data_IF_571243576163
#
_entry.id   IF_571243576163
#
_cell.length_a   1.000
_cell.length_b   1.000
_cell.length_c   1.000
_cell.angle_alpha   90.00
_cell.angle_beta   90.00
_cell.angle_gamma   90.00
#
_symmetry.space_group_name_H-M   'P 1'
#
loop_
_entity.id
_entity.type
_entity.pdbx_description
1 polymer ?
#
# COMPACT_ATOMS: atom_id res chain seq x y z
N UNK A 1 18.52 5.08 -6.30
CA UNK A 1 17.22 4.77 -6.63
C UNK A 1 17.06 6.07 -5.13
N UNK A 2 16.92 7.10 -5.52
CA UNK A 2 16.79 8.15 -4.24
C UNK A 2 15.45 7.87 -2.90
N UNK A 3 15.66 8.61 -2.07
CA UNK A 3 14.82 8.63 -0.98
C UNK A 3 13.61 8.67 -1.62
N UNK A 4 13.37 9.78 -2.51
CA UNK A 4 11.98 10.37 -2.74
C UNK A 4 11.80 8.71 -3.80
N UNK A 5 12.17 8.01 -4.47
CA UNK A 5 11.99 7.12 -5.59
C UNK A 5 11.91 5.94 -4.60
N UNK A 6 12.23 5.47 -4.00
CA UNK A 6 11.69 4.60 -3.04
C UNK A 6 10.88 5.16 -2.22
N UNK A 7 10.33 6.04 -1.57
CA UNK A 7 8.66 6.00 -1.29
C UNK A 7 7.51 5.96 -2.19
N UNK A 8 8.19 6.38 -3.27
CA UNK A 8 7.27 6.85 -4.46
C UNK A 8 6.67 4.93 -4.89
N UNK A 9 7.87 4.10 -5.39
CA UNK A 9 7.54 3.44 -5.43
C UNK A 9 6.48 2.08 -4.73
N UNK A 10 6.68 2.54 -3.53
CA UNK A 10 6.30 1.96 -2.42
C UNK A 10 4.45 2.64 -2.18
N UNK A 11 4.29 3.22 -2.20
CA UNK A 11 3.35 4.14 -2.41
C UNK A 11 2.43 3.31 -3.58
N UNK A 12 3.30 3.49 -4.73
CA UNK A 12 2.46 2.93 -5.69
C UNK A 12 2.21 1.56 -5.67
N UNK A 13 3.11 0.95 -5.06
CA UNK A 13 2.97 -1.25 -4.24
C UNK A 13 1.57 -0.61 -3.68
N UNK A 14 1.30 0.26 -2.51
CA UNK A 14 0.39 -0.01 -1.68
C UNK A 14 -1.00 0.01 -2.72
N UNK A 15 -1.36 1.34 -3.65
CA UNK A 15 -2.11 1.80 -4.33
C UNK A 15 -2.69 0.29 -5.25
N UNK A 16 -1.77 -0.55 -5.67
CA UNK A 16 -1.76 -1.19 -6.40
C UNK A 16 -2.29 -2.89 -5.57
N UNK A 17 -1.66 -2.85 -4.41
CA UNK A 17 -2.64 -4.02 -3.45
C UNK A 17 -3.82 -3.72 -3.27
N UNK A 18 -4.44 -2.76 -3.09
CA UNK A 18 -5.27 -1.94 -3.31
C UNK A 18 -6.37 -2.14 -4.15
N UNK A 19 -5.71 -1.40 -5.06
CA UNK A 19 -7.01 -2.20 -6.65
C UNK A 19 -6.78 -3.50 -6.65
N UNK A 20 -6.13 -4.51 -6.80
CA UNK A 20 -6.17 -5.96 -6.80
C UNK A 20 -7.31 -6.28 -5.42
N UNK A 21 -7.47 -6.02 -4.21
CA UNK A 21 -8.16 -6.38 -3.18
C UNK A 21 -9.51 -5.78 -3.68
N UNK A 22 -9.61 -4.67 -4.37
CA UNK A 22 -10.87 -4.07 -4.98
C UNK A 22 -11.38 -5.35 -5.98
N UNK A 23 -10.70 -5.79 -7.11
CA UNK A 23 -11.09 -6.50 -8.01
C UNK A 23 -11.25 -7.45 -7.57
N UNK A 24 -10.42 -8.60 -6.62
CA UNK A 24 -10.43 -10.12 -6.27
C UNK A 24 -11.12 -10.26 -4.98
N UNK A 25 -12.42 -11.16 -4.50
CA UNK A 25 -12.58 -10.86 -3.07
C UNK A 25 -11.78 -12.07 -2.94
N UNK A 26 -11.11 -13.47 -3.44
CA UNK A 26 -10.32 -14.09 -3.15
C UNK A 26 -8.75 -13.44 -2.38
N UNK A 27 -8.19 -12.48 -3.56
CA UNK A 27 -6.98 -11.95 -3.16
C UNK A 27 -6.91 -10.65 -2.21
N UNK A 28 -8.19 -10.19 -1.95
CA UNK A 28 -8.53 -9.31 -1.04
C UNK A 28 -7.54 -9.20 0.76
N UNK A 29 -7.59 -10.44 1.23
CA UNK A 29 -6.74 -10.85 2.46
C UNK A 29 -6.05 -10.82 2.31
N UNK A 30 -5.17 -11.45 1.39
CA UNK A 30 -4.05 -11.11 1.23
C UNK A 30 -2.87 -9.61 1.06
N UNK A 31 -3.72 -9.35 0.24
CA UNK A 31 -3.67 -7.63 -0.58
C UNK A 31 -3.51 -6.93 1.10
N UNK A 32 -4.91 -6.95 1.84
CA UNK A 32 -4.42 -5.77 2.88
C UNK A 32 -3.43 -6.35 4.04
N UNK A 33 -3.40 -7.78 3.87
CA UNK A 33 -2.46 -8.15 5.10
C UNK A 33 -1.41 -7.64 4.48
N UNK A 34 -0.84 -7.53 3.21
CA UNK A 34 0.39 -7.01 3.18
C UNK A 34 0.62 -5.58 3.09
N UNK A 35 -0.60 -4.56 2.61
CA UNK A 35 -0.55 -3.32 3.35
C UNK A 35 -0.33 -2.76 4.71
N UNK A 36 -0.85 -3.71 5.38
CA UNK A 36 -0.49 -3.11 6.69
C UNK A 36 0.83 -3.34 7.45
N UNK A 37 1.46 -4.37 6.55
CA UNK A 37 3.10 -4.77 6.34
C UNK A 37 3.88 -3.53 6.37
N UNK A 38 3.48 -2.68 5.20
CA UNK A 38 4.73 -1.82 4.17
C UNK A 38 3.57 -0.19 4.52
N UNK A 39 2.71 -0.40 5.09
CA UNK A 39 2.36 1.21 5.43
C UNK A 39 2.19 1.89 6.66
N UNK A 40 3.83 1.71 7.24
CA UNK A 40 4.63 2.74 8.15
C UNK A 40 5.76 3.31 8.20
N UNK A 41 6.22 3.83 9.16
CA UNK A 41 7.32 4.81 9.18
C UNK A 41 7.41 5.84 8.10
N UNK A 42 8.48 5.85 7.01
CA UNK A 42 8.44 7.36 6.32
C UNK A 42 7.40 7.07 4.84
N UNK A 43 6.75 5.52 4.58
CA UNK A 43 6.12 5.19 3.64
C UNK A 43 4.74 5.55 3.67
N UNK A 44 4.82 5.67 5.11
CA UNK A 44 3.00 5.73 5.92
C UNK A 44 2.08 6.78 4.79
N UNK A 45 1.19 6.06 4.97
CA UNK A 45 -0.20 7.11 4.25
C UNK A 45 -0.71 7.51 5.57
N UNK A 46 -0.66 9.05 5.87
CA UNK A 46 -1.74 10.03 6.79
C UNK A 46 -2.79 9.89 6.03
N UNK A 47 -3.65 9.37 5.38
CA UNK A 47 -4.97 9.64 5.22
C UNK A 47 -5.36 9.57 6.81
N UNK A 48 -5.42 10.68 7.02
CA UNK A 48 -6.46 10.72 8.36
C UNK A 48 -7.51 10.72 7.81
N UNK A 49 -9.03 10.23 8.90
CA UNK A 49 -9.71 9.93 9.34
C UNK A 49 -11.07 10.47 7.86
N UNK A 50 -11.19 10.07 7.23
CA UNK A 50 -12.90 10.28 6.15
C UNK A 50 -13.47 8.93 6.94
#
# INVERSE_FOLDING_TARGET
MSVGDFVRSTKQLIDLLNQIAGASQKLRPVCKDAVKRIDRGVVAYLMGEV
#
